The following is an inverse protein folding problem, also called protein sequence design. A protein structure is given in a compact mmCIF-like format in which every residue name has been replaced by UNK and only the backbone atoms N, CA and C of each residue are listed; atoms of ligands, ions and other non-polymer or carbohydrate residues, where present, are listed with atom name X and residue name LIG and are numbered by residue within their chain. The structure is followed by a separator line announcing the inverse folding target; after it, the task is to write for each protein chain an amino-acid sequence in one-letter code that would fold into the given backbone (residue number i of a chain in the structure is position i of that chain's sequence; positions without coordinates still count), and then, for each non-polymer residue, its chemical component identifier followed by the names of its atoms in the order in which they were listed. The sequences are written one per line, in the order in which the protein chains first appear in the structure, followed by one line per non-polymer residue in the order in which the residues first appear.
data_IF_629096968032
#
_entry.id   IF_629096968032
#
_cell.length_a   1.000
_cell.length_b   1.000
_cell.length_c   1.000
_cell.angle_alpha   90.00
_cell.angle_beta   90.00
_cell.angle_gamma   90.00
#
_symmetry.space_group_name_H-M   'P 1'
#
loop_
_entity.id
_entity.type
_entity.pdbx_description
1 polymer ?
#
# COMPACT_ATOMS: atom_id res chain seq x y z
N UNK A 1 27.35 39.44 51.35
CA UNK A 1 28.91 38.97 50.96
C UNK A 1 29.01 38.03 51.66
N UNK A 2 29.42 37.12 50.77
CA UNK A 2 30.76 35.76 51.44
C UNK A 2 30.18 35.16 52.69
N UNK A 3 29.69 33.92 52.31
CA UNK A 3 30.69 32.57 52.34
C UNK A 3 31.06 32.03 53.59
N UNK A 4 30.97 30.87 54.64
CA UNK A 4 31.28 29.56 53.78
C UNK A 4 30.62 28.50 54.81
N UNK A 5 30.07 27.49 54.79
CA UNK A 5 30.58 25.44 55.16
C UNK A 5 30.49 25.63 56.59
N UNK A 6 30.29 24.00 56.64
CA UNK A 6 31.00 22.78 57.38
C UNK A 6 30.01 21.33 57.82
N UNK A 7 30.48 20.78 57.11
CA UNK A 7 30.23 19.31 57.93
C UNK A 7 28.94 18.76 57.81
N UNK A 8 28.61 17.14 57.67
CA UNK A 8 29.39 16.15 58.37
C UNK A 8 29.89 15.00 57.18
N UNK A 9 30.88 14.40 57.46
CA UNK A 9 30.99 12.83 57.02
C UNK A 9 30.73 11.73 58.34
N UNK A 10 30.46 10.66 57.35
CA UNK A 10 30.10 9.71 59.12
C UNK A 10 30.24 8.42 58.09
N UNK A 11 31.60 7.84 59.19
CA UNK A 11 32.25 6.71 58.48
C UNK A 11 31.28 5.20 58.97
N UNK A 12 31.46 3.74 58.31
CA UNK A 12 31.62 2.63 59.43
C UNK A 12 31.25 1.38 58.32
N UNK A 13 32.39 0.52 57.77
CA UNK A 13 32.90 -0.56 57.47
C UNK A 13 32.04 -1.50 57.15
N UNK A 14 32.32 -2.36 55.88
CA UNK A 14 32.18 -3.74 55.88
C UNK A 14 31.34 -4.71 56.28
N UNK A 15 31.10 -5.85 54.97
CA UNK A 15 30.84 -7.18 55.16
C UNK A 15 30.48 -7.37 53.69
N UNK A 16 30.93 -8.23 53.19
CA UNK A 16 30.70 -9.39 51.62
C UNK A 16 28.81 -9.30 51.93
N UNK A 17 28.73 -9.80 50.14
CA UNK A 17 29.11 -10.35 49.34
C UNK A 17 28.74 -9.16 47.71
N UNK A 18 29.35 -10.22 46.86
CA UNK A 18 28.95 -9.64 45.53
C UNK A 18 27.90 -10.84 44.99
N UNK A 19 26.72 -9.89 44.85
CA UNK A 19 25.99 -10.44 43.93
C UNK A 19 25.32 -9.90 43.07
N UNK A 20 25.56 -9.60 41.90
CA UNK A 20 25.33 -9.29 40.41
C UNK A 20 23.42 -9.83 40.53
N UNK A 21 22.62 -8.50 40.73
CA UNK A 21 21.34 -8.07 40.62
C UNK A 21 21.11 -8.25 39.14
N UNK A 22 20.34 -9.29 38.18
CA UNK A 22 19.81 -8.87 36.93
C UNK A 22 19.09 -7.37 37.00
N UNK A 23 19.99 -6.23 36.61
CA UNK A 23 18.57 -5.22 36.25
C UNK A 23 18.04 -5.56 35.30
N UNK A 24 17.01 -6.00 35.88
CA UNK A 24 15.28 -5.96 35.18
C UNK A 24 14.93 -4.79 34.85
N UNK A 25 15.29 -4.42 33.62
CA UNK A 25 14.45 -3.15 33.30
C UNK A 25 13.07 -2.89 33.23
N UNK A 26 12.61 -1.70 34.09
CA UNK A 26 11.03 -2.19 34.03
C UNK A 26 10.78 -1.20 33.07
N UNK A 27 9.56 -2.03 32.17
CA UNK A 27 9.03 -1.55 31.13
C UNK A 27 7.87 -0.41 31.17
N UNK A 28 7.48 0.70 32.12
CA UNK A 28 6.32 0.81 32.16
C UNK A 28 6.48 2.64 32.03
N UNK A 29 6.30 2.77 30.75
CA UNK A 29 6.40 4.19 30.44
C UNK A 29 6.17 4.33 29.29
N UNK A 30 4.12 3.91 28.80
CA UNK A 30 4.04 4.20 27.42
C UNK A 30 4.00 5.35 27.44
N UNK A 31 3.85 6.47 26.37
CA UNK A 31 3.98 7.77 25.89
C UNK A 31 2.96 7.86 24.95
N UNK A 32 1.69 8.08 25.35
CA UNK A 32 0.54 8.33 24.14
C UNK A 32 0.48 10.06 23.49
N UNK A 33 0.27 9.89 22.20
CA UNK A 33 0.70 11.08 21.43
C UNK A 33 -0.54 11.30 20.99
N UNK A 34 -1.11 12.68 21.63
CA UNK A 34 -2.72 13.13 20.69
C UNK A 34 -2.26 14.07 19.81
N UNK A 35 -2.89 13.66 18.37
CA UNK A 35 -2.43 14.00 17.26
C UNK A 35 -3.99 14.50 16.98
N UNK A 36 -4.19 15.37 17.03
CA UNK A 36 -5.60 16.15 16.89
C UNK A 36 -5.70 16.69 15.20
N UNK A 37 -5.47 15.88 14.49
CA UNK A 37 -5.85 16.31 12.73
C UNK A 37 -7.52 15.81 12.76
N UNK A 38 -8.09 16.58 12.35
CA UNK A 38 -9.55 16.41 11.82
C UNK A 38 -9.81 15.99 10.31
N UNK A 39 -8.58 15.13 9.99
CA UNK A 39 -8.90 14.67 8.76
C UNK A 39 -9.32 12.97 9.09
N UNK A 40 -10.48 12.00 8.57
CA UNK A 40 -10.10 10.46 8.85
C UNK A 40 -8.81 10.06 8.41
N UNK A 41 -8.65 8.76 9.51
CA UNK A 41 -7.33 8.71 9.14
C UNK A 41 -7.33 7.05 8.18
N UNK A 42 -6.24 6.86 7.25
CA UNK A 42 -6.43 6.03 6.59
C UNK A 42 -6.52 4.34 7.31
N UNK A 43 -6.99 3.65 7.28
CA UNK A 43 -6.91 2.58 8.03
C UNK A 43 -6.74 1.40 7.39
N UNK A 44 -5.93 0.43 7.48
CA UNK A 44 -5.19 -1.06 6.98
C UNK A 44 -6.10 -1.58 7.83
N UNK A 45 -7.24 -2.51 6.66
CA UNK A 45 -7.99 -3.84 7.65
C UNK A 45 -6.94 -5.06 7.87
N UNK A 46 -6.88 -5.35 8.84
CA UNK A 46 -6.15 -7.04 8.90
C UNK A 46 -7.17 -7.85 8.43
N UNK A 47 -6.48 -8.43 7.42
CA UNK A 47 -7.11 -9.34 6.50
C UNK A 47 -7.48 -10.56 7.57
N UNK A 48 -8.68 -10.66 8.57
CA UNK A 48 -9.33 -12.48 8.95
C UNK A 48 -9.27 -12.98 8.00
N UNK A 49 -8.32 -13.52 7.81
CA UNK A 49 -8.22 -15.06 6.46
C UNK A 49 -7.96 -15.89 7.40
N UNK A 50 -8.83 -16.76 8.40
CA UNK A 50 -8.44 -17.93 9.59
C UNK A 50 -8.18 -19.10 8.93
N UNK A 51 -6.91 -18.75 8.48
CA UNK A 51 -5.91 -20.32 8.32
C UNK A 51 -5.66 -20.81 6.44
N UNK A 52 -4.55 -19.87 5.83
CA UNK A 52 -3.66 -20.09 4.93
C UNK A 52 -2.31 -19.43 5.12
N UNK A 53 -1.59 -20.84 4.45
CA UNK A 53 -0.02 -20.82 4.70
C UNK A 53 0.92 -20.14 3.75
N UNK A 54 2.05 -19.42 4.18
CA UNK A 54 2.70 -18.46 3.55
C UNK A 54 3.71 -19.59 2.93
N UNK A 55 4.49 -19.26 1.52
CA UNK A 55 5.49 -19.99 0.93
C UNK A 55 6.85 -18.95 0.55
N UNK A 56 8.18 -19.33 1.12
CA UNK A 56 9.32 -18.33 0.79
C UNK A 56 9.93 -19.45 -0.44
N UNK A 57 10.88 -18.07 -0.62
CA UNK A 57 12.01 -18.60 -1.90
C UNK A 57 13.16 -17.80 -1.58
N UNK A 58 13.92 -18.79 -1.87
CA UNK A 58 15.16 -18.09 -1.84
C UNK A 58 16.06 -18.50 -2.97
N UNK A 59 16.80 -17.62 -3.29
CA UNK A 59 18.43 -18.00 -4.09
C UNK A 59 19.28 -16.64 -4.89
N UNK A 60 20.76 -16.50 -4.88
CA UNK A 60 21.84 -16.57 -5.52
C UNK A 60 22.25 -14.67 -5.52
N UNK A 61 23.21 -14.79 -4.90
CA UNK A 61 23.90 -13.64 -5.16
C UNK A 61 24.68 -13.79 -7.20
N UNK A 62 24.74 -11.83 -7.58
CA UNK A 62 25.23 -11.08 -8.37
C UNK A 62 26.14 -10.15 -8.43
N UNK A 63 26.97 -10.51 -9.20
CA UNK A 63 27.83 -9.07 -8.94
C UNK A 63 27.60 -8.35 -9.81
N UNK A 64 26.39 -7.85 -9.87
CA UNK A 64 25.77 -6.64 -10.76
C UNK A 64 26.04 -4.98 -9.80
N UNK A 65 25.89 -3.94 -10.55
CA UNK A 65 26.37 -2.78 -9.50
C UNK A 65 24.64 -2.45 -9.39
N UNK A 66 24.14 -1.99 -8.52
CA UNK A 66 23.07 -1.46 -7.78
C UNK A 66 23.18 -0.07 -7.66
N UNK A 67 22.36 0.66 -8.18
CA UNK A 67 22.36 2.16 -8.43
C UNK A 67 21.39 2.68 -7.31
N UNK A 68 22.15 3.58 -6.48
CA UNK A 68 21.56 4.08 -5.38
C UNK A 68 20.06 4.49 -5.65
N UNK A 69 19.68 4.76 -6.31
CA UNK A 69 18.41 5.32 -6.91
C UNK A 69 17.35 3.96 -6.95
N UNK A 70 18.05 2.52 -6.94
CA UNK A 70 16.84 1.05 -7.02
C UNK A 70 16.51 1.27 -5.53
N UNK A 71 17.52 1.15 -4.36
CA UNK A 71 17.14 1.86 -2.65
C UNK A 71 16.25 2.61 -2.68
N UNK A 72 15.31 3.50 -3.08
CA UNK A 72 14.71 4.45 -2.66
C UNK A 72 13.17 3.96 -3.02
N UNK A 73 12.46 4.54 -1.85
CA UNK A 73 11.11 4.46 -1.89
C UNK A 73 10.39 3.72 -0.62
N UNK A 74 9.20 3.13 -0.33
CA UNK A 74 8.40 2.34 0.65
C UNK A 74 9.13 1.24 0.93
N UNK A 75 9.51 0.57 2.31
CA UNK A 75 9.51 -0.84 2.70
C UNK A 75 8.69 -1.06 3.51
N UNK A 76 8.06 -2.23 3.51
CA UNK A 76 7.62 -3.06 4.30
C UNK A 76 8.59 -4.05 5.51
N UNK A 77 8.96 -3.31 6.69
CA UNK A 77 9.71 -3.65 7.56
C UNK A 77 9.09 -4.62 8.45
N UNK A 78 9.66 -6.02 8.22
CA UNK A 78 9.29 -6.94 9.29
C UNK A 78 10.48 -7.35 10.06
N UNK A 79 10.29 -7.84 11.70
CA UNK A 79 11.19 -7.29 12.52
C UNK A 79 10.30 -8.22 14.07
N UNK A 80 10.88 -8.30 14.79
CA UNK A 80 11.02 -9.14 15.85
C UNK A 80 10.77 -8.00 16.85
N UNK A 81 9.66 -7.47 17.98
CA UNK A 81 9.95 -6.53 18.43
C UNK A 81 9.98 -7.12 20.02
N UNK A 82 11.01 -6.35 20.98
CA UNK A 82 11.20 -6.84 22.09
C UNK A 82 10.97 -5.70 23.21
N UNK A 83 10.21 -5.18 22.89
CA UNK A 83 8.82 -3.74 23.70
C UNK A 83 7.48 -4.06 23.37
N UNK A 84 6.50 -3.46 23.62
CA UNK A 84 5.61 -3.28 23.85
C UNK A 84 4.01 -4.65 23.98
N UNK A 85 5.06 -5.41 23.08
CA UNK A 85 4.15 -6.57 23.14
C UNK A 85 5.70 -7.60 22.18
N UNK A 86 5.97 -8.82 23.01
CA UNK A 86 6.74 -9.64 22.33
C UNK A 86 6.60 -9.91 21.11
N UNK A 87 7.29 -10.02 19.84
CA UNK A 87 6.73 -10.71 19.27
C UNK A 87 6.90 -10.21 17.33
N UNK A 88 6.87 -11.53 16.41
CA UNK A 88 7.09 -10.92 15.45
C UNK A 88 5.90 -9.85 15.34
N UNK A 89 6.40 -8.88 14.07
CA UNK A 89 5.62 -7.35 14.44
C UNK A 89 5.84 -6.88 12.47
N UNK A 90 5.07 -5.83 12.29
CA UNK A 90 6.08 -5.33 10.40
C UNK A 90 5.28 -3.39 10.96
N UNK A 91 5.97 -2.84 10.43
CA UNK A 91 6.40 -1.57 10.71
C UNK A 91 6.80 -0.76 8.69
N UNK A 92 6.69 0.45 8.62
CA UNK A 92 7.23 1.01 7.54
C UNK A 92 8.10 1.72 7.76
N UNK A 93 9.19 1.89 6.42
CA UNK A 93 10.69 2.28 6.40
C UNK A 93 10.37 2.83 5.28
N UNK A 94 10.70 4.19 4.98
CA UNK A 94 10.96 5.41 3.98
C UNK A 94 12.31 5.45 3.60
N UNK A 95 12.81 5.48 2.12
CA UNK A 95 14.21 5.58 2.22
C UNK A 95 14.38 6.82 1.29
N UNK A 96 14.99 7.93 1.10
CA UNK A 96 15.44 9.28 0.65
C UNK A 96 16.85 9.27 0.33
N UNK A 97 17.17 9.87 -1.01
CA UNK A 97 18.45 10.15 -0.86
C UNK A 97 18.99 11.61 -0.27
N UNK A 98 20.12 11.05 0.49
CA UNK A 98 20.55 11.94 1.55
C UNK A 98 20.82 13.85 0.61
N UNK A 99 20.51 14.87 1.54
CA UNK A 99 20.87 16.41 1.04
C UNK A 99 22.35 16.54 1.00
N UNK A 100 22.60 16.12 2.93
CA UNK A 100 23.83 15.63 3.86
C UNK A 100 25.21 15.45 3.15
N UNK A 101 25.39 14.14 2.21
CA UNK A 101 26.32 13.79 1.61
C UNK A 101 26.15 12.77 0.61
N UNK A 102 26.96 12.84 -0.46
CA UNK A 102 26.77 12.00 -1.63
C UNK A 102 26.93 10.88 -1.05
N UNK A 103 26.87 9.79 -1.84
CA UNK A 103 26.73 8.78 -1.76
C UNK A 103 25.91 7.80 -0.69
N UNK A 104 25.29 8.90 0.23
CA UNK A 104 24.53 8.85 1.72
C UNK A 104 22.93 8.76 1.31
N UNK A 105 21.90 7.83 2.05
CA UNK A 105 20.50 8.14 1.93
C UNK A 105 19.82 8.17 3.67
N UNK A 106 18.73 8.19 3.74
CA UNK A 106 18.09 8.52 4.49
C UNK A 106 16.88 7.70 4.59
N UNK A 107 16.72 6.87 6.04
CA UNK A 107 16.03 5.92 6.30
C UNK A 107 14.76 6.28 7.32
N UNK A 108 13.68 6.50 6.89
CA UNK A 108 12.46 7.47 8.04
C UNK A 108 11.86 6.11 8.64
N UNK A 109 12.06 5.50 10.18
CA UNK A 109 11.15 4.59 10.48
C UNK A 109 9.98 5.10 11.05
N UNK A 110 9.00 4.24 11.77
CA UNK A 110 7.73 4.76 12.62
C UNK A 110 8.22 5.79 13.56
N UNK A 111 7.27 6.02 13.79
CA UNK A 111 7.69 7.90 14.72
C UNK A 111 8.36 9.20 14.10
N UNK A 112 8.66 8.75 12.63
CA UNK A 112 9.02 9.95 11.85
C UNK A 112 10.96 10.06 12.36
N UNK A 113 11.31 8.82 12.99
CA UNK A 113 12.56 8.49 13.55
C UNK A 113 13.43 8.47 11.91
N UNK A 114 14.15 9.72 11.38
CA UNK A 114 14.79 9.30 10.56
C UNK A 114 16.63 9.17 10.55
N UNK A 115 17.16 8.39 10.67
CA UNK A 115 18.68 8.17 9.97
C UNK A 115 19.42 8.11 8.91
N UNK A 116 20.41 8.71 9.17
CA UNK A 116 21.55 8.92 7.70
C UNK A 116 22.37 7.71 7.73
N UNK A 117 22.35 7.17 6.43
CA UNK A 117 23.07 5.40 5.95
C UNK A 117 24.19 6.32 4.72
N UNK A 118 25.12 5.38 5.01
CA UNK A 118 25.84 4.79 3.50
C UNK A 118 25.83 4.11 2.62
N UNK A 119 25.88 4.35 1.62
CA UNK A 119 25.92 3.31 0.60
C UNK A 119 26.79 3.01 -0.64
N UNK A 120 27.21 1.52 -0.10
CA UNK A 120 27.84 1.11 -1.33
C UNK A 120 27.49 0.87 -2.81
N UNK A 121 27.44 1.34 -3.92
CA UNK A 121 26.73 0.93 -5.09
C UNK A 121 27.00 -0.64 -6.01
N UNK A 122 28.47 -0.90 -5.38
CA UNK A 122 29.22 -1.83 -6.12
C UNK A 122 29.42 -3.11 -5.16
N UNK A 123 28.49 -3.06 -3.74
CA UNK A 123 28.22 -4.09 -3.01
C UNK A 123 27.12 -4.70 -2.46
N UNK A 124 26.43 -3.10 -2.82
CA UNK A 124 24.61 -2.88 -2.39
C UNK A 124 24.84 -2.95 -0.64
N UNK A 125 25.75 -2.87 -0.17
CA UNK A 125 25.79 -2.57 1.31
C UNK A 125 25.84 -1.38 2.16
N UNK A 126 24.97 -1.43 3.00
CA UNK A 126 24.15 0.15 3.69
C UNK A 126 24.99 0.33 4.71
N UNK A 127 25.65 1.27 5.57
CA UNK A 127 25.89 1.36 7.00
C UNK A 127 25.30 2.49 7.35
N UNK A 128 24.97 2.46 8.79
CA UNK A 128 23.81 3.48 9.37
C UNK A 128 24.71 3.18 10.66
N UNK A 129 25.97 4.20 11.10
CA UNK A 129 26.19 4.63 11.86
C UNK A 129 25.52 4.84 13.21
N UNK A 130 26.00 3.92 14.77
CA UNK A 130 24.80 4.46 15.55
C UNK A 130 24.99 5.47 16.48
N UNK A 131 24.39 5.58 17.62
CA UNK A 131 24.17 6.83 18.61
C UNK A 131 23.61 8.54 17.37
N UNK A 132 23.15 8.23 16.41
CA UNK A 132 22.32 9.44 15.55
C UNK A 132 21.60 9.77 16.52
N UNK A 133 21.21 11.35 16.71
CA UNK A 133 20.31 12.12 17.29
C UNK A 133 19.31 12.05 16.37
N UNK A 134 17.60 11.36 16.68
CA UNK A 134 16.97 11.79 15.85
C UNK A 134 15.52 12.31 15.74
N UNK A 135 15.91 13.03 17.26
CA UNK A 135 14.83 14.43 17.99
C UNK A 135 14.79 14.37 19.40
N UNK A 136 13.68 15.26 19.59
CA UNK A 136 13.34 15.37 20.72
C UNK A 136 11.91 15.05 20.97
N UNK A 137 11.47 14.32 21.64
CA UNK A 137 10.12 13.77 22.39
C UNK A 137 9.10 14.37 23.23
N UNK A 138 8.44 14.97 23.71
CA UNK A 138 7.58 15.63 24.57
C UNK A 138 7.07 14.20 25.14
N UNK A 139 7.30 14.30 26.77
CA UNK A 139 6.82 12.99 27.67
C UNK A 139 5.87 13.58 28.43
N UNK A 140 5.21 13.23 29.23
CA UNK A 140 4.20 13.84 30.50
C UNK A 140 5.18 14.37 31.68
N UNK A 141 6.44 13.54 31.48
CA UNK A 141 7.50 14.01 32.13
C UNK A 141 8.47 14.85 32.02
N UNK A 142 8.37 15.60 30.47
CA UNK A 142 9.26 16.72 30.08
C UNK A 142 9.79 15.76 28.63
N UNK A 143 10.37 16.86 28.11
CA UNK A 143 11.29 16.58 27.05
C UNK A 143 12.32 15.28 26.79
N UNK A 144 12.39 14.36 26.19
CA UNK A 144 13.03 13.13 26.20
C UNK A 144 13.79 13.65 24.43
N UNK A 145 15.74 13.58 24.30
CA UNK A 145 16.29 13.48 23.30
C UNK A 145 16.42 12.07 23.11
N UNK A 146 16.06 11.54 21.92
CA UNK A 146 16.25 10.35 21.16
C UNK A 146 17.12 9.92 20.34
N UNK A 147 17.46 8.88 20.48
CA UNK A 147 18.86 8.37 19.49
C UNK A 147 18.75 7.34 19.19
N UNK A 148 19.18 6.78 17.80
CA UNK A 148 19.31 5.48 16.84
C UNK A 148 20.32 5.27 17.38
N UNK A 149 21.06 3.46 17.90
CA UNK A 149 21.51 2.52 18.65
C UNK A 149 21.27 1.42 17.80
N UNK A 150 22.40 0.92 17.36
CA UNK A 150 23.10 -0.09 17.04
C UNK A 150 23.36 -1.02 18.64
N UNK A 151 22.09 -1.95 18.55
CA UNK A 151 22.23 -3.01 19.77
C UNK A 151 22.73 -4.51 19.23
N UNK A 152 23.29 -5.32 19.78
CA UNK A 152 23.58 -6.94 19.09
C UNK A 152 22.97 -7.34 20.33
N UNK A 153 22.40 -8.85 20.00
CA UNK A 153 21.70 -9.21 20.40
C UNK A 153 22.71 -10.39 21.39
N UNK A 154 23.48 -11.47 22.37
CA UNK A 154 24.16 -11.58 23.15
C UNK A 154 23.38 -13.19 23.34
N UNK A 155 24.02 -14.60 23.44
CA UNK A 155 24.14 -15.08 24.15
C UNK A 155 22.71 -16.26 23.62
N UNK A 156 22.19 -15.99 22.78
CA UNK A 156 20.71 -16.04 22.08
C UNK A 156 19.24 -15.87 22.05
N UNK A 157 19.61 -14.94 22.70
CA UNK A 157 18.60 -13.93 23.19
C UNK A 157 18.95 -13.51 24.84
N UNK A 158 19.41 -14.09 25.42
CA UNK A 158 19.30 -13.58 26.77
C UNK A 158 20.39 -12.00 27.42
N UNK A 159 21.01 -11.52 26.37
CA UNK A 159 21.74 -10.37 26.94
C UNK A 159 21.63 -9.50 25.91
N UNK A 160 21.78 -7.81 25.40
CA UNK A 160 22.16 -7.21 24.75
C UNK A 160 22.83 -6.15 25.17
N UNK A 161 23.68 -6.04 23.85
CA UNK A 161 24.30 -4.61 24.24
C UNK A 161 24.74 -3.31 23.07
N UNK A 162 24.61 -2.29 23.59
CA UNK A 162 24.87 -1.14 22.00
C UNK A 162 26.22 -1.08 22.03
N UNK A 163 26.82 -1.24 20.72
CA UNK A 163 27.75 -1.42 19.80
C UNK A 163 28.24 0.28 19.40
N UNK A 164 29.83 0.21 19.54
CA UNK A 164 29.97 1.31 18.26
C UNK A 164 30.13 0.87 16.84
N UNK A 165 29.71 0.23 16.39
CA UNK A 165 29.89 -0.08 15.00
C UNK A 165 28.61 0.20 14.39
N UNK A 166 28.76 0.62 13.25
CA UNK A 166 27.91 0.53 12.07
C UNK A 166 26.99 -0.55 11.87
N UNK A 167 25.74 0.09 11.83
CA UNK A 167 24.86 -1.58 11.95
C UNK A 167 25.04 -1.41 10.23
N UNK A 168 25.05 -2.65 10.27
CA UNK A 168 25.65 -2.92 8.19
C UNK A 168 24.34 -3.55 7.84
N UNK A 169 23.33 -3.56 6.91
CA UNK A 169 22.52 -4.48 5.81
C UNK A 169 23.70 -4.60 4.44
N UNK A 170 22.89 -5.31 3.66
CA UNK A 170 22.90 -5.51 2.43
C UNK A 170 21.46 -5.56 1.74
N UNK A 171 21.44 -5.02 0.49
CA UNK A 171 20.22 -4.69 -0.24
C UNK A 171 21.29 -5.27 -1.66
N UNK A 172 19.51 -6.59 -1.96
CA UNK A 172 19.96 -7.07 -3.11
C UNK A 172 19.62 -6.52 -4.59
N UNK A 173 18.38 -5.62 -4.61
CA UNK A 173 17.67 -5.03 -5.23
C UNK A 173 16.69 -5.26 -5.23
N UNK A 174 15.89 -5.66 -4.15
CA UNK A 174 14.70 -5.86 -3.59
C UNK A 174 14.64 -5.94 -2.22
N UNK A 175 15.61 -6.44 -1.52
CA UNK A 175 15.34 -6.52 0.10
C UNK A 175 16.61 -6.13 0.83
N UNK A 176 16.25 -5.13 1.88
CA UNK A 176 17.13 -5.33 2.46
C UNK A 176 17.59 -6.17 3.92
N UNK A 177 18.57 -6.98 3.80
CA UNK A 177 18.68 -7.72 5.00
C UNK A 177 19.91 -7.63 5.62
N UNK A 178 19.49 -7.42 7.48
CA UNK A 178 20.42 -7.99 8.44
C UNK A 178 20.75 -8.48 9.28
N UNK A 179 21.64 -8.51 10.28
CA UNK A 179 22.12 -9.49 10.50
C UNK A 179 21.25 -10.01 11.92
N UNK A 180 20.70 -11.04 11.71
CA UNK A 180 19.34 -11.33 12.66
C UNK A 180 19.43 -11.01 14.38
N UNK A 181 20.44 -11.24 14.49
CA UNK A 181 21.28 -10.82 15.84
C UNK A 181 21.57 -8.63 16.18
N UNK A 182 21.25 -8.20 15.12
CA UNK A 182 21.56 -6.87 14.89
C UNK A 182 20.08 -6.29 15.55
N UNK A 183 19.93 -4.93 16.43
CA UNK A 183 18.81 -4.89 16.61
C UNK A 183 19.26 -3.22 16.01
N UNK A 184 17.59 -3.03 15.61
CA UNK A 184 17.52 -1.16 15.14
C UNK A 184 16.89 -0.64 16.73
N UNK A 185 17.23 0.32 16.91
CA UNK A 185 16.79 0.67 18.62
C UNK A 185 16.82 2.26 18.36
N UNK A 186 15.74 2.98 18.92
CA UNK A 186 14.84 3.91 18.84
C UNK A 186 14.83 4.48 20.39
N UNK A 187 15.39 5.05 20.77
CA UNK A 187 15.30 5.81 22.53
C UNK A 187 16.44 6.37 22.97
N UNK A 188 16.75 6.41 24.42
CA UNK A 188 18.06 7.11 24.82
C UNK A 188 18.16 5.86 26.17
N UNK A 189 19.58 5.48 25.98
CA UNK A 189 20.06 4.57 26.62
C UNK A 189 20.14 5.23 28.34
N UNK A 190 20.45 6.78 28.20
CA UNK A 190 20.67 7.09 29.73
C UNK A 190 19.50 7.16 30.35
N UNK A 191 18.88 6.99 30.34
CA UNK A 191 17.22 7.20 31.09
C UNK A 191 16.40 5.99 31.11
N UNK A 192 17.24 4.85 30.28
CA UNK A 192 16.89 3.22 30.15
C UNK A 192 15.49 3.24 29.27
N UNK A 193 15.14 3.67 28.26
CA UNK A 193 14.21 3.73 27.73
C UNK A 193 13.94 3.94 25.97
N UNK A 194 12.98 2.95 25.59
CA UNK A 194 12.97 2.41 24.07
C UNK A 194 11.56 3.09 23.57
N UNK A 195 12.13 3.59 22.54
CA UNK A 195 10.71 3.54 22.01
C UNK A 195 10.08 2.58 20.52
N UNK A 196 11.37 1.70 20.25
CA UNK A 196 11.93 0.73 19.14
C UNK A 196 12.68 0.51 19.35
N UNK A 197 12.73 -1.18 19.74
CA UNK A 197 13.43 -2.09 20.04
C UNK A 197 13.29 -3.31 19.26
N UNK A 198 13.99 -3.71 17.95
CA UNK A 198 13.55 -4.64 16.97
C UNK A 198 14.86 -5.48 16.24
N UNK A 199 15.32 -6.13 16.37
CA UNK A 199 15.72 -8.22 16.09
C UNK A 199 14.88 -8.64 14.55
N UNK A 200 16.23 -9.25 14.38
CA UNK A 200 15.77 -9.94 12.88
C UNK A 200 14.80 -9.22 11.77
N UNK A 201 15.77 -8.25 11.65
CA UNK A 201 14.86 -6.82 10.51
C UNK A 201 15.45 -7.34 9.56
N UNK A 202 13.99 -7.30 8.44
CA UNK A 202 14.27 -6.96 7.22
C UNK A 202 13.61 -6.15 6.61
N UNK A 203 13.73 -5.39 5.05
CA UNK A 203 13.69 -4.67 4.88
C UNK A 203 12.53 -5.22 3.21
N UNK A 204 11.60 -5.12 2.95
CA UNK A 204 11.21 -5.85 1.46
C UNK A 204 10.93 -4.11 0.92
N UNK A 205 11.34 -4.02 0.20
CA UNK A 205 10.89 -2.84 -0.98
C UNK A 205 9.38 -3.31 -1.85
N UNK A 206 8.11 -2.55 -1.36
CA UNK A 206 6.79 -3.16 -1.49
C UNK A 206 6.60 -3.38 -2.78
N UNK A 207 6.58 -4.71 -3.18
CA UNK A 207 6.81 -5.29 -4.04
C UNK A 207 5.54 -5.00 -4.90
N UNK A 208 5.33 -3.99 -6.04
CA UNK A 208 4.75 -4.20 -7.02
C UNK A 208 4.62 -3.29 -8.33
N UNK A 209 5.76 -4.00 -9.07
CA UNK A 209 5.28 -3.19 -10.41
C UNK A 209 3.85 -3.35 -11.14
N UNK A 210 3.45 -2.52 -10.66
CA UNK A 210 2.02 -2.46 -10.52
C UNK A 210 1.38 -1.97 -11.96
N UNK A 211 0.74 -3.14 -12.63
CA UNK A 211 0.29 -3.39 -14.06
C UNK A 211 -1.43 -2.56 -14.16
N UNK A 212 -1.87 -1.38 -14.99
CA UNK A 212 -2.92 -1.31 -15.12
C UNK A 212 -3.70 -2.73 -15.21
N UNK A 213 -4.52 -3.60 -15.00
CA UNK A 213 -5.38 -4.43 -15.04
C UNK A 213 -6.68 -4.34 -15.32
N UNK A 214 -6.22 -3.80 -16.93
CA UNK A 214 -7.89 -3.48 -18.09
C UNK A 214 -7.30 -4.15 -18.93
N UNK A 215 -8.75 -3.92 -20.03
CA UNK A 215 -8.49 -4.23 -21.55
C UNK A 215 -7.63 -3.15 -22.36
N UNK A 216 -7.00 -3.39 -23.03
CA UNK A 216 -6.08 -1.76 -24.09
C UNK A 216 -6.91 -1.18 -24.38
N UNK A 217 -7.74 -2.30 -25.57
CA UNK A 217 -8.61 -2.08 -26.50
C UNK A 217 -10.09 -2.21 -26.19
N UNK A 218 -10.48 -1.66 -27.36
CA UNK A 218 -12.44 -1.82 -27.06
C UNK A 218 -13.00 -0.25 -26.58
N UNK A 219 -12.59 0.35 -26.01
CA UNK A 219 -12.79 1.33 -25.30
C UNK A 219 -13.70 2.88 -26.47
N UNK A 220 -14.77 2.61 -26.49
CA UNK A 220 -15.46 3.98 -26.84
C UNK A 220 -16.28 4.72 -26.40
N UNK A 221 -16.19 6.10 -26.69
CA UNK A 221 -17.23 6.84 -25.84
C UNK A 221 -18.83 6.53 -25.17
N UNK A 222 -19.09 6.62 -24.63
CA UNK A 222 -20.48 6.25 -24.23
C UNK A 222 -21.37 7.62 -23.68
N UNK A 223 -21.10 8.37 -22.47
CA UNK A 223 -21.90 9.20 -22.41
C UNK A 223 -20.65 10.46 -21.25
N UNK A 224 -21.16 11.88 -20.94
CA UNK A 224 -21.07 12.03 -20.01
C UNK A 224 -21.46 12.15 -19.11
N UNK A 225 -21.60 11.73 -17.37
CA UNK A 225 -22.14 11.38 -16.45
C UNK A 225 -21.46 12.16 -15.34
N UNK A 226 -22.79 12.32 -14.50
CA UNK A 226 -22.13 12.53 -12.98
C UNK A 226 -22.11 11.63 -12.14
N UNK A 227 -21.20 11.90 -11.44
CA UNK A 227 -20.34 11.17 -10.39
C UNK A 227 -20.28 11.81 -9.22
N UNK A 228 -20.79 11.05 -8.12
CA UNK A 228 -20.79 11.20 -6.93
C UNK A 228 -19.10 9.88 -6.04
N UNK A 229 -18.46 11.15 -5.86
CA UNK A 229 -16.95 10.22 -5.48
C UNK A 229 -17.15 9.93 -4.07
N UNK A 230 -16.93 8.51 -3.85
CA UNK A 230 -17.24 7.29 -2.64
C UNK A 230 -15.51 7.47 -1.86
N UNK A 231 -15.02 7.56 -2.93
CA UNK A 231 -13.31 7.43 -2.50
C UNK A 231 -12.67 8.38 -1.78
N UNK A 232 -12.61 9.69 -2.64
CA UNK A 232 -12.06 10.73 -1.89
C UNK A 232 -12.77 12.22 -0.95
N UNK A 233 -13.88 12.12 -1.49
CA UNK A 233 -14.77 13.50 -1.10
C UNK A 233 -14.66 13.56 0.56
N UNK A 234 -15.04 12.63 0.74
CA UNK A 234 -15.38 12.02 2.63
C UNK A 234 -13.76 11.92 3.18
N UNK A 235 -12.93 11.16 2.91
CA UNK A 235 -11.15 11.45 2.77
C UNK A 235 -10.78 12.24 2.84
N UNK A 236 -10.79 13.35 2.26
CA UNK A 236 -9.63 14.72 1.78
C UNK A 236 -10.93 15.79 2.56
N UNK A 237 -11.85 15.62 2.09
CA UNK A 237 -12.83 17.22 2.80
C UNK A 237 -13.70 16.92 3.91
N UNK A 238 -13.96 15.79 3.96
CA UNK A 238 -14.94 15.33 5.41
C UNK A 238 -16.23 15.77 5.09
N UNK A 239 -16.76 15.39 4.04
CA UNK A 239 -18.01 15.86 3.48
C UNK A 239 -18.56 14.61 2.56
N UNK A 240 -19.63 14.53 2.95
CA UNK A 240 -20.43 13.57 2.32
C UNK A 240 -20.50 13.93 0.89
N UNK A 241 -20.38 13.06 0.39
CA UNK A 241 -19.96 12.71 -1.14
C UNK A 241 -21.17 13.38 -2.32
N UNK A 242 -22.42 13.53 -1.81
CA UNK A 242 -23.06 13.68 -2.65
C UNK A 242 -23.67 15.12 -2.61
N UNK A 243 -22.65 15.82 -2.01
CA UNK A 243 -22.86 17.32 -1.59
C UNK A 243 -21.71 17.94 -2.64
N UNK A 244 -21.15 17.24 -3.39
CA UNK A 244 -20.10 17.83 -4.42
C UNK A 244 -20.34 17.10 -5.83
N UNK A 245 -21.61 16.27 -6.53
CA UNK A 245 -21.21 16.21 -7.46
C UNK A 245 -20.47 16.55 -9.06
N UNK A 246 -19.72 15.79 -9.59
CA UNK A 246 -19.41 16.36 -10.79
C UNK A 246 -19.32 15.77 -11.99
N UNK A 247 -18.99 16.22 -13.06
CA UNK A 247 -19.17 15.37 -14.53
C UNK A 247 -17.89 14.84 -14.67
N UNK A 248 -18.20 13.56 -15.42
CA UNK A 248 -16.76 13.06 -15.59
C UNK A 248 -17.54 12.22 -17.16
N UNK A 249 -16.57 11.35 -18.28
CA UNK A 249 -16.47 11.25 -19.15
C UNK A 249 -16.34 9.66 -19.14
N UNK A 250 -17.53 9.02 -19.58
CA UNK A 250 -17.52 7.32 -19.39
C UNK A 250 -17.70 6.69 -20.77
N UNK A 251 -16.32 5.99 -20.61
CA UNK A 251 -16.06 5.01 -22.04
C UNK A 251 -16.98 3.75 -21.44
N UNK A 252 -17.12 2.67 -22.80
CA UNK A 252 -17.37 1.34 -22.34
C UNK A 252 -16.77 0.58 -23.76
N UNK A 253 -16.45 -1.13 -23.15
CA UNK A 253 -15.79 -1.60 -23.72
C UNK A 253 -16.65 -2.14 -24.84
N UNK A 254 -16.48 -2.45 -26.11
CA UNK A 254 -17.35 -2.82 -26.76
C UNK A 254 -16.84 -4.66 -27.25
N UNK A 255 -15.75 -5.07 -26.52
CA UNK A 255 -14.96 -6.50 -26.57
C UNK A 255 -15.53 -7.20 -25.35
N UNK A 256 -15.87 -6.20 -24.04
CA UNK A 256 -16.32 -6.77 -23.06
C UNK A 256 -17.82 -6.03 -22.55
N UNK A 257 -19.19 -7.28 -22.75
CA UNK A 257 -20.37 -6.79 -22.41
C UNK A 257 -20.51 -6.35 -20.65
N UNK A 258 -21.14 -5.08 -20.79
CA UNK A 258 -21.57 -4.46 -19.17
C UNK A 258 -19.74 -3.93 -18.32
N UNK A 259 -18.80 -3.85 -19.67
CA UNK A 259 -17.48 -2.90 -18.75
C UNK A 259 -17.44 -1.69 -19.05
N UNK A 260 -17.20 -0.88 -18.53
CA UNK A 260 -17.27 0.42 -18.63
C UNK A 260 -15.80 1.12 -17.77
N UNK A 261 -15.58 2.39 -18.31
CA UNK A 261 -14.20 3.06 -17.32
C UNK A 261 -14.75 4.55 -17.10
N UNK A 262 -14.85 4.89 -16.23
CA UNK A 262 -14.05 6.63 -16.38
C UNK A 262 -13.33 7.68 -16.28
N UNK A 263 -13.07 8.29 -17.51
CA UNK A 263 -11.90 8.59 -18.05
C UNK A 263 -11.68 9.28 -16.73
N UNK A 264 -10.18 9.68 -16.62
CA UNK A 264 -9.45 10.96 -16.08
C UNK A 264 -10.22 11.69 -14.99
N UNK A 265 -11.41 10.63 -14.02
CA UNK A 265 -11.88 10.82 -13.31
C UNK A 265 -11.56 12.35 -12.06
N UNK A 266 -10.15 12.96 -11.91
CA UNK A 266 -9.66 13.43 -11.11
C UNK A 266 -9.03 14.44 -11.91
N UNK A 267 -9.53 15.06 -13.23
CA UNK A 267 -9.44 15.68 -14.25
C UNK A 267 -10.11 17.28 -13.86
N UNK A 268 -9.77 18.43 -14.87
CA UNK A 268 -10.21 19.68 -14.74
C UNK A 268 -11.58 20.21 -13.62
N UNK A 269 -12.56 18.77 -14.42
CA UNK A 269 -13.92 18.95 -13.64
C UNK A 269 -13.92 18.15 -12.22
N UNK A 270 -13.45 18.25 -11.78
CA UNK A 270 -13.13 17.44 -10.62
C UNK A 270 -12.90 18.52 -9.17
N UNK A 271 -13.44 18.37 -8.19
CA UNK A 271 -13.23 19.53 -7.17
C UNK A 271 -11.69 18.96 -6.38
N UNK A 272 -11.06 17.93 -6.96
CA UNK A 272 -9.86 17.45 -6.77
C UNK A 272 -8.65 18.15 -7.29
N UNK A 273 -8.94 18.58 -8.66
CA UNK A 273 -8.26 19.04 -9.54
C UNK A 273 -7.24 20.01 -9.43
N UNK A 274 -7.40 20.70 -8.33
CA UNK A 274 -6.36 21.56 -7.66
C UNK A 274 -5.43 21.34 -7.17
N UNK A 275 -5.57 19.96 -5.90
CA UNK A 275 -4.61 19.22 -5.39
C UNK A 275 -4.19 18.12 -6.18
N UNK A 276 -4.34 17.45 -7.49
CA UNK A 276 -3.92 16.62 -7.89
C UNK A 276 -2.91 17.13 -8.85
N UNK A 277 -1.36 16.25 -8.12
CA UNK A 277 -0.46 16.37 -8.89
C UNK A 277 -0.26 15.49 -10.35
N UNK A 278 -1.03 14.67 -10.65
CA UNK A 278 -0.87 13.77 -12.02
C UNK A 278 -1.27 15.23 -13.09
N UNK A 279 -0.49 15.61 -13.38
CA UNK A 279 -0.56 16.62 -14.67
C UNK A 279 -0.65 15.80 -15.91
N UNK A 280 -0.60 15.02 -16.36
CA UNK A 280 -0.32 14.04 -17.64
C UNK A 280 -2.57 13.79 -17.97
N UNK A 281 -3.24 14.06 -16.85
CA UNK A 281 -4.48 13.10 -16.94
C UNK A 281 -4.76 11.84 -17.15
N UNK A 282 -3.53 11.06 -17.68
CA UNK A 282 -4.34 9.62 -17.21
C UNK A 282 -4.39 8.52 -16.53
N UNK A 283 -6.01 8.56 -16.34
CA UNK A 283 -6.27 7.39 -15.28
C UNK A 283 -7.74 6.95 -15.55
N UNK A 284 -8.13 5.63 -14.95
CA UNK A 284 -9.58 5.28 -14.85
C UNK A 284 -9.80 4.72 -13.79
N UNK A 285 -11.09 4.73 -13.54
CA UNK A 285 -12.14 4.19 -12.63
C UNK A 285 -12.84 2.97 -13.46
N UNK A 286 -12.52 1.27 -13.74
CA UNK A 286 -12.85 0.81 -14.64
C UNK A 286 -13.93 -0.35 -13.39
N UNK A 287 -15.12 -0.15 -14.17
CA UNK A 287 -16.32 -0.92 -13.24
C UNK A 287 -17.07 -2.12 -14.41
N UNK A 288 -17.79 -3.14 -13.81
CA UNK A 288 -18.54 -3.79 -14.42
C UNK A 288 -19.92 -3.68 -13.98
N UNK A 289 -20.95 -3.94 -14.83
CA UNK A 289 -22.28 -4.07 -14.68
C UNK A 289 -23.22 -5.30 -14.93
N UNK A 290 -22.35 -5.95 -15.99
CA UNK A 290 -22.63 -7.53 -16.38
C UNK A 290 -23.43 -8.11 -15.38
N UNK A 291 -23.05 -8.00 -14.38
CA UNK A 291 -24.03 -8.50 -13.28
C UNK A 291 -24.68 -6.91 -12.47
N UNK A 292 -25.91 -6.68 -12.88
CA UNK A 292 -26.21 -5.57 -12.40
C UNK A 292 -26.91 -5.04 -10.64
N UNK A 293 -26.76 -6.32 -10.18
CA UNK A 293 -27.10 -6.66 -8.88
C UNK A 293 -25.58 -6.95 -7.78
N UNK A 294 -24.46 -6.59 -9.00
CA UNK A 294 -23.57 -6.95 -8.25
C UNK A 294 -22.22 -6.64 -9.02
N UNK A 295 -22.42 -4.74 -8.91
CA UNK A 295 -20.84 -4.06 -9.62
C UNK A 295 -19.56 -4.69 -8.77
N UNK A 296 -18.94 -4.75 -9.96
CA UNK A 296 -16.91 -4.79 -9.34
C UNK A 296 -16.67 -3.33 -9.73
N UNK A 297 -15.87 -3.02 -9.20
CA UNK A 297 -14.99 -2.42 -9.23
C UNK A 297 -13.40 -2.77 -9.70
N UNK A 298 -12.67 -2.80 -10.41
CA UNK A 298 -10.98 -3.56 -11.38
C UNK A 298 -10.43 -3.05 -10.29
N UNK A 299 -10.04 -3.83 -9.00
CA UNK A 299 -8.48 -3.29 -8.31
C UNK A 299 -7.85 -3.43 -9.47
N UNK A 300 -5.88 -2.97 -8.97
CA UNK A 300 -5.38 -2.00 -9.82
C UNK A 300 -5.20 -1.94 -10.50
N UNK A 301 -5.78 -0.58 -10.87
CA UNK A 301 -6.24 0.29 -11.97
C UNK A 301 -6.18 1.95 -11.66
N UNK A 302 -5.12 2.56 -12.02
CA UNK A 302 -3.90 3.66 -11.43
C UNK A 302 -6.08 4.92 -11.98
N UNK A 303 -6.00 4.74 -10.84
CA UNK A 303 -7.12 6.23 -10.85
C UNK A 303 -7.17 7.74 -11.84
N UNK A 304 -5.49 7.79 -11.67
CA UNK A 304 -5.34 9.11 -11.75
C UNK A 304 -5.17 10.58 -11.02
N UNK A 305 -5.61 9.88 -9.74
CA UNK A 305 -4.60 11.21 -8.64
C UNK A 305 -3.96 10.68 -7.81
N UNK A 306 -2.95 11.78 -7.89
CA UNK A 306 -1.52 11.80 -6.98
C UNK A 306 -1.82 13.05 -6.40
N UNK A 307 -2.03 12.93 -5.27
CA UNK A 307 -2.16 13.80 -4.00
C UNK A 307 -1.09 14.35 -3.13
N UNK A 308 0.53 14.20 -3.92
CA UNK A 308 1.71 14.07 -3.25
C UNK A 308 1.46 13.22 -1.77
N UNK A 309 1.18 12.21 -1.32
CA UNK A 309 1.26 11.44 -0.75
C UNK A 309 0.95 9.86 -1.30
N UNK A 310 -0.31 9.64 -2.38
CA UNK A 310 -0.16 8.31 -2.58
C UNK A 310 -0.30 8.34 -4.01
N UNK A 311 -0.40 7.19 -4.80
CA UNK A 311 -1.28 7.48 -6.14
C UNK A 311 -2.28 6.29 -5.73
N UNK A 312 -3.14 6.55 -6.37
CA UNK A 312 -4.26 5.59 -5.59
C UNK A 312 -5.48 4.39 -6.82
N UNK A 313 -5.43 3.03 -6.21
CA UNK A 313 -5.89 2.27 -7.02
C UNK A 313 -7.30 1.97 -6.86
N UNK A 314 -8.24 2.96 -7.38
CA UNK A 314 -10.11 2.61 -6.52
C UNK A 314 -10.65 1.11 -6.65
N UNK A 315 -11.02 0.74 -5.90
CA UNK A 315 -11.96 -0.58 -6.03
C UNK A 315 -12.54 -0.39 -4.92
N UNK A 316 -13.96 -1.72 -4.70
CA UNK A 316 -14.59 -1.92 -4.14
C UNK A 316 -14.45 -3.51 -3.25
N UNK A 317 -14.88 -3.56 -2.01
CA UNK A 317 -14.90 -4.84 -1.66
C UNK A 317 -15.36 -6.21 -2.67
N UNK A 318 -16.42 -5.90 -3.36
CA UNK A 318 -16.82 -7.01 -4.18
C UNK A 318 -15.75 -7.23 -5.44
N UNK A 319 -15.42 -5.77 -6.02
CA UNK A 319 -13.92 -6.46 -7.18
C UNK A 319 -12.89 -6.90 -6.60
N UNK A 320 -12.49 -6.08 -4.91
CA UNK A 320 -10.89 -6.91 -4.42
C UNK A 320 -11.30 -8.32 -4.45
N UNK A 321 -12.49 -8.72 -3.73
CA UNK A 321 -12.39 -9.99 -3.37
C UNK A 321 -12.58 -11.03 -4.44
N UNK A 322 -13.55 -10.68 -5.50
CA UNK A 322 -13.89 -11.22 -6.85
C UNK A 322 -13.00 -11.23 -7.53
N UNK A 323 -12.09 -10.14 -7.86
CA UNK A 323 -11.36 -10.49 -9.09
C UNK A 323 -9.84 -11.11 -8.57
N UNK A 324 -8.98 -10.08 -7.59
CA UNK A 324 -7.35 -10.47 -6.81
C UNK A 324 -7.56 -12.17 -6.27
N UNK A 325 -8.91 -12.30 -5.69
CA UNK A 325 -8.73 -13.62 -4.27
C UNK A 325 -9.72 -14.46 -5.27
N UNK A 326 -10.16 -14.43 -6.70
CA UNK A 326 -11.61 -15.58 -6.96
C UNK A 326 -12.49 -16.07 -6.31
N UNK A 327 -13.13 -14.97 -4.96
CA UNK A 327 -14.28 -15.50 -4.22
C UNK A 327 -15.47 -15.22 -5.36
N UNK A 328 -16.34 -16.38 -5.23
CA UNK A 328 -17.62 -16.04 -5.62
C UNK A 328 -18.67 -14.73 -4.73
N UNK A 329 -19.25 -14.30 -5.71
CA UNK A 329 -20.26 -13.51 -5.24
C UNK A 329 -21.18 -13.89 -4.21
N UNK A 330 -21.53 -15.10 -3.75
CA UNK A 330 -22.46 -16.08 -2.74
C UNK A 330 -21.26 -16.04 -1.29
N UNK A 331 -20.26 -16.29 -1.51
CA UNK A 331 -18.90 -16.16 -0.48
C UNK A 331 -19.11 -14.43 -0.10
N UNK A 332 -18.67 -13.57 -0.87
CA UNK A 332 -18.62 -12.77 -0.50
C UNK A 332 -19.69 -11.68 -0.28
N UNK A 333 -21.01 -12.24 -0.41
CA UNK A 333 -22.29 -11.84 0.62
C UNK A 333 -22.39 -12.18 1.59
N UNK A 334 -22.28 -13.84 2.03
CA UNK A 334 -22.69 -14.00 3.14
C UNK A 334 -21.24 -14.19 4.08
N UNK A 335 -19.83 -13.94 3.80
CA UNK A 335 -19.02 -13.92 4.86
C UNK A 335 -18.55 -12.33 5.21
N UNK A 336 -18.49 -11.93 3.82
CA UNK A 336 -17.94 -10.22 3.64
C UNK A 336 -18.46 -9.15 4.66
N UNK A 337 -19.46 -9.48 5.25
CA UNK A 337 -20.04 -8.67 6.29
C UNK A 337 -20.68 -7.40 5.80
N UNK A 338 -20.66 -7.15 4.62
CA UNK A 338 -20.87 -5.61 3.78
C UNK A 338 -22.38 -4.93 4.24
N UNK A 339 -21.89 -3.94 4.32
CA UNK A 339 -22.94 -2.76 4.77
C UNK A 339 -24.10 -2.54 3.45
N UNK A 340 -23.91 -2.89 2.49
CA UNK A 340 -24.65 -3.06 1.11
C UNK A 340 -23.75 -3.46 0.05
N UNK A 341 -24.44 -3.64 -0.94
CA UNK A 341 -24.38 -3.88 -2.36
C UNK A 341 -24.25 -3.61 -3.32
N UNK A 342 -22.82 -3.16 -4.04
CA UNK A 342 -22.95 -2.22 -5.69
C UNK A 342 -23.66 -2.48 -6.73
N UNK A 343 -24.69 -1.45 -6.80
CA UNK A 343 -25.53 -2.56 -8.07
C UNK A 343 -25.90 -1.26 -8.98
N UNK A 344 -25.95 -1.55 -10.10
CA UNK A 344 -26.86 -1.07 -11.32
C UNK A 344 -28.60 -0.89 -11.59
N UNK A 345 -28.85 0.23 -11.55
CA UNK A 345 -30.64 0.88 -11.03
C UNK A 345 -30.70 0.83 -13.04
N UNK A 346 -31.71 0.14 -14.17
CA UNK A 346 -31.37 0.24 -15.31
C UNK A 346 -32.58 1.68 -14.98
N UNK A 347 -33.39 1.43 -14.84
CA UNK A 347 -34.70 1.93 -15.01
C UNK A 347 -34.09 3.63 -14.09
N UNK A 348 -33.54 3.84 -13.02
CA UNK A 348 -33.09 5.04 -12.94
C UNK A 348 -31.79 5.87 -13.73
N UNK A 349 -31.33 4.86 -14.12
CA UNK A 349 -29.82 4.67 -15.03
C UNK A 349 -28.65 5.14 -13.89
N UNK A 350 -28.50 4.14 -12.74
CA UNK A 350 -27.43 4.72 -11.33
C UNK A 350 -26.66 3.22 -11.45
N UNK A 351 -25.40 3.52 -11.28
CA UNK A 351 -24.81 2.86 -10.62
C UNK A 351 -24.32 3.14 -9.55
N UNK A 352 -24.90 2.16 -8.39
CA UNK A 352 -24.08 2.45 -7.31
C UNK A 352 -23.07 1.56 -6.45
N UNK A 353 -22.24 2.74 -6.14
CA UNK A 353 -20.94 2.06 -5.44
C UNK A 353 -20.97 2.46 -3.68
N UNK A 354 -20.99 0.68 -3.41
CA UNK A 354 -21.01 0.52 -1.82
C UNK A 354 -19.52 0.11 -1.36
N UNK A 355 -19.32 0.06 -0.38
CA UNK A 355 -17.79 -0.97 0.52
C UNK A 355 -16.70 -0.25 -0.55
N UNK A 356 -16.55 0.95 -0.78
CA UNK A 356 -15.43 1.68 -1.39
C UNK A 356 -14.36 1.63 -0.72
N UNK A 357 -13.07 0.83 -1.32
CA UNK A 357 -11.75 0.92 -0.67
C UNK A 357 -10.38 1.29 -2.07
N UNK A 358 -9.48 1.44 -1.73
CA UNK A 358 -8.46 1.30 -2.06
C UNK A 358 -7.20 0.71 -2.27
N UNK A 359 -6.25 0.43 -3.35
CA UNK A 359 -5.31 0.10 -3.07
C UNK A 359 -3.98 1.54 -2.92
N UNK A 360 -3.09 1.79 -3.35
CA UNK A 360 -2.17 2.75 -3.48
C UNK A 360 -0.73 1.87 -4.19
N UNK A 361 0.09 2.63 -5.54
CA UNK A 361 0.83 2.19 -5.91
C UNK A 361 2.18 1.35 -5.65
N UNK A 362 2.58 1.94 -4.05
CA UNK A 362 3.40 1.27 -3.27
C UNK A 362 2.67 0.08 -2.32
N UNK A 363 1.07 -0.39 -2.34
CA UNK A 363 0.36 -1.44 -2.06
C UNK A 363 -0.70 -1.57 -2.91
N UNK A 364 -0.17 -1.86 -4.12
CA UNK A 364 -1.38 -2.42 -4.74
C UNK A 364 -2.61 -3.12 -4.72
N UNK A 365 -2.07 -4.32 -3.76
CA UNK A 365 -3.10 -4.87 -3.34
C UNK A 365 -3.84 -4.77 -1.93
N UNK A 366 -3.42 -3.41 -1.77
CA UNK A 366 -3.60 -2.57 -0.08
C UNK A 366 -5.09 -2.49 0.24
N UNK A 367 -5.96 -2.84 0.82
CA UNK A 367 -7.27 -2.43 1.32
C UNK A 367 -7.62 -1.40 1.87
N UNK A 368 -7.61 -0.44 1.72
CA UNK A 368 -7.60 0.76 2.72
C UNK A 368 -8.92 1.60 2.75
N UNK A 369 -9.18 2.36 3.40
CA UNK A 369 -10.79 3.16 3.38
C UNK A 369 -10.55 4.09 4.23
N UNK A 370 -11.14 5.53 4.61
CA UNK A 370 -11.27 6.46 5.18
C UNK A 370 -12.49 6.56 6.53
N UNK A 371 -11.85 6.22 7.54
CA UNK A 371 -12.40 6.28 9.08
C UNK A 371 -13.22 4.78 8.84
N UNK A 372 -14.84 4.69 10.27
CA UNK A 372 -15.35 3.42 10.48
C UNK A 372 -16.29 3.13 9.56
N UNK A 373 -17.08 4.25 8.84
CA UNK A 373 -18.05 3.82 7.68
C UNK A 373 -17.58 4.89 6.72
N UNK A 374 -17.73 4.29 5.25
CA UNK A 374 -17.44 4.52 4.04
C UNK A 374 -18.92 5.10 3.45
N UNK A 375 -18.99 6.42 3.16
CA UNK A 375 -19.94 6.81 2.40
C UNK A 375 -20.25 6.03 1.01
N UNK A 376 -21.52 6.14 0.85
CA UNK A 376 -21.57 5.14 -1.19
C UNK A 376 -21.32 6.16 -1.70
N UNK A 377 -21.43 5.83 -2.96
CA UNK A 377 -20.99 6.92 -4.31
C UNK A 377 -22.13 6.15 -5.58
N UNK A 378 -22.03 6.83 -6.33
CA UNK A 378 -22.84 7.11 -7.59
C UNK A 378 -22.50 7.46 -8.99
N UNK A 379 -22.90 6.96 -10.19
CA UNK A 379 -22.89 7.28 -11.31
C UNK A 379 -24.19 7.35 -11.98
N UNK A 380 -24.63 8.33 -12.99
CA UNK A 380 -25.55 8.66 -13.60
C UNK A 380 -25.06 7.45 -15.44
N UNK A 381 -25.94 6.69 -15.37
CA UNK A 381 -25.15 5.68 -16.68
C UNK A 381 -26.51 5.21 -17.14
N UNK A 382 -26.95 5.86 -18.46
CA UNK A 382 -27.87 5.17 -19.17
C UNK A 382 -27.23 4.04 -20.45
N UNK A 383 -27.96 3.14 -20.02
CA UNK A 383 -27.88 2.08 -21.59
C UNK A 383 -28.76 2.17 -22.54
N UNK A 384 -28.43 2.25 -23.77
CA UNK A 384 -28.84 2.32 -25.01
C UNK A 384 -30.14 1.27 -25.08
N UNK A 385 -30.81 0.80 -24.09
CA UNK A 385 -32.05 0.03 -24.22
C UNK A 385 -33.99 1.02 -24.89
N UNK A 386 -32.98 1.76 -25.37
CA UNK A 386 -33.98 3.46 -25.81
C UNK A 386 -33.75 4.68 -26.07
N UNK A 387 -32.88 4.73 -27.33
CA UNK A 387 -32.82 5.62 -28.68
C UNK A 387 -31.88 5.70 -29.54
N UNK A 388 -32.51 5.04 -30.79
CA UNK A 388 -30.74 4.64 -31.92
C UNK A 388 -30.30 6.31 -32.13
N UNK A 389 -29.14 6.18 -32.57
CA UNK A 389 -28.38 6.81 -32.96
C UNK A 389 -27.13 6.10 -33.80
N UNK A 390 -27.30 6.52 -35.39
CA UNK A 390 -27.51 6.05 -36.75
C UNK A 390 -25.69 5.30 -36.56
N UNK A 391 -26.06 3.89 -37.05
CA UNK A 391 -24.59 2.85 -36.65
C UNK A 391 -24.36 2.96 -38.37
N UNK A 392 -22.66 3.27 -38.21
CA UNK A 392 -22.17 2.88 -39.82
C UNK A 392 -21.53 1.55 -39.79
N UNK A 393 -22.45 0.38 -41.06
CA UNK A 393 -22.39 -0.91 -40.86
C UNK A 393 -21.03 -1.20 -41.20
N UNK A 394 -20.46 -2.04 -40.55
CA UNK A 394 -18.89 -3.19 -41.37
C UNK A 394 -19.20 -4.52 -40.75
N UNK A 395 -20.22 -4.86 -41.44
CA UNK A 395 -20.94 -6.64 -41.00
C UNK A 395 -19.63 -7.27 -42.17
N UNK A 396 -18.79 -8.25 -41.56
CA UNK A 396 -18.09 -8.85 -42.68
C UNK A 396 -18.01 -10.49 -42.22
N UNK A 397 -19.17 -11.34 -42.86
CA UNK A 397 -18.54 -12.51 -42.09
C UNK A 397 -17.46 -13.41 -41.80
N UNK A 398 -17.15 -13.85 -40.56
CA UNK A 398 -16.45 -14.54 -39.66
C UNK A 398 -16.10 -15.62 -40.36
N UNK A 399 -14.82 -16.14 -41.28
CA UNK A 399 -14.34 -17.70 -41.24
C UNK A 399 -13.55 -18.15 -39.98
N UNK A 400 -13.58 -19.13 -39.58
CA UNK A 400 -12.76 -20.55 -38.38
C UNK A 400 -11.94 -21.20 -39.36
N UNK A 401 -10.56 -21.29 -39.14
CA UNK A 401 -9.75 -22.74 -39.26
C UNK A 401 -9.24 -23.24 -37.77
N UNK A 402 -8.44 -24.28 -38.00
CA UNK A 402 -7.80 -24.89 -36.90
C UNK A 402 -6.32 -24.39 -36.70
N UNK A 403 -5.89 -25.24 -35.89
CA UNK A 403 -4.57 -24.87 -36.13
C UNK A 403 -3.81 -25.36 -36.65
N UNK A 404 -3.97 -25.83 -37.90
CA UNK A 404 -3.44 -26.58 -39.12
C UNK A 404 -3.77 -25.91 -40.19
N UNK A 405 -4.49 -24.74 -40.17
CA UNK A 405 -4.64 -24.59 -41.26
C UNK A 405 -6.12 -24.86 -41.91
N UNK A 406 -6.81 -25.52 -41.92
CA UNK A 406 -7.70 -26.17 -42.41
C UNK A 406 -8.99 -25.85 -41.95
N UNK A 407 -9.67 -24.70 -42.93
CA UNK A 407 -11.09 -24.27 -42.45
C UNK A 407 -12.25 -25.45 -41.99
N UNK A 408 -12.98 -24.51 -41.12
CA UNK A 408 -13.61 -25.22 -39.89
C UNK A 408 -15.23 -24.63 -40.19
N UNK A 409 -16.53 -25.24 -40.81
CA UNK A 409 -17.36 -24.75 -41.17
C UNK A 409 -18.22 -24.42 -39.64
N UNK A 410 -18.08 -25.28 -38.57
CA UNK A 410 -18.96 -25.48 -37.06
C UNK A 410 -17.81 -25.63 -36.11
N UNK A 411 -17.05 -24.65 -35.95
CA UNK A 411 -16.38 -24.30 -34.62
C UNK A 411 -17.20 -25.09 -33.42
N UNK A 412 -16.38 -25.80 -32.39
CA UNK A 412 -16.82 -26.58 -30.87
C UNK A 412 -16.58 -26.11 -29.92
N UNK A 413 -17.56 -25.27 -29.30
CA UNK A 413 -16.97 -24.75 -28.31
C UNK A 413 -15.89 -24.94 -27.48
N UNK A 414 -15.33 -24.10 -26.59
CA UNK A 414 -14.17 -24.27 -25.64
C UNK A 414 -12.94 -25.54 -26.54
N UNK A 415 -13.05 -25.26 -27.87
CA UNK A 415 -11.45 -25.27 -28.41
C UNK A 415 -11.04 -23.91 -29.24
N UNK A 416 -9.74 -24.05 -29.34
CA UNK A 416 -9.03 -22.54 -29.96
C UNK A 416 -9.10 -22.94 -31.79
N UNK A 417 -9.62 -21.82 -32.47
CA UNK A 417 -9.71 -21.57 -33.66
C UNK A 417 -8.80 -20.03 -33.97
N UNK A 418 -8.22 -20.33 -35.42
CA UNK A 418 -8.06 -18.98 -36.03
C UNK A 418 -9.04 -18.58 -36.97
N UNK A 419 -9.60 -17.29 -36.10
CA UNK A 419 -10.86 -16.50 -36.75
C UNK A 419 -10.88 -15.87 -38.11
N UNK A 420 -10.66 -15.52 -39.55
CA UNK A 420 -10.34 -14.69 -40.23
C UNK A 420 -11.80 -13.80 -39.92
N UNK A 421 -11.73 -12.30 -39.94
CA UNK A 421 -12.76 -11.49 -40.29
C UNK A 421 -12.20 -10.17 -40.80
N UNK A 422 -12.60 -9.47 -41.32
CA UNK A 422 -12.61 -8.24 -41.96
C UNK A 422 -10.79 -8.02 -42.47
N UNK A 423 -10.52 -8.96 -43.20
CA UNK A 423 -8.49 -8.82 -43.53
C UNK A 423 -7.85 -9.92 -42.26
N UNK A 424 -8.30 -9.60 -41.09
CA UNK A 424 -7.29 -9.95 -39.91
C UNK A 424 -7.46 -11.42 -39.90
N UNK A 425 -6.37 -12.47 -38.90
CA UNK A 425 -6.61 -13.08 -38.57
C UNK A 425 -6.24 -13.60 -36.93
N UNK A 426 -6.84 -13.88 -35.95
CA UNK A 426 -7.01 -13.74 -34.76
C UNK A 426 -7.18 -15.34 -34.19
N UNK A 427 -6.61 -15.67 -33.21
CA UNK A 427 -6.47 -17.03 -32.14
C UNK A 427 -7.55 -17.12 -31.11
N UNK A 428 -8.46 -17.42 -31.75
CA UNK A 428 -9.80 -17.16 -30.50
C UNK A 428 -10.41 -19.03 -29.84
N UNK A 429 -10.50 -18.77 -28.48
CA UNK A 429 -11.04 -19.72 -28.32
C UNK A 429 -12.59 -19.56 -28.22
N UNK A 430 -13.96 -20.50 -29.25
CA UNK A 430 -15.05 -20.07 -29.42
C UNK A 430 -15.78 -20.53 -28.14
N UNK A 431 -16.12 -20.08 -27.93
CA UNK A 431 -17.26 -19.87 -26.38
C UNK A 431 -18.76 -19.57 -26.99
N UNK A 432 -19.66 -20.60 -26.85
CA UNK A 432 -21.02 -19.98 -27.27
C UNK A 432 -22.45 -19.48 -26.31
#
# INVERSE_FOLDING_TARGET
MKKFYTFVLSVIFTCLSAEAAPHVLSTDIVLQKNIESNRPVKIKKSLVTKGMPEKTATLAESDQIIPVSSLMGNYDWQYFSHISNEGQSVGAVEIYPSEIAADSVVLIFDYDFGVVAGYDETSGKISIPGNQFVGSFNTESGSVECFFYHIVINDGGETSSIVNSDLEATFDGVQVTFSPEDCIAFGNSEIGGYFIMASENSLCQAEGDWVDEMPEEGWVFHSNSTFVDPWFMFGIYGVDPAELPYDVVVERNVDFDGLYRIVNPYGESSPLYDINLNSEGTGYIVFSIADPEFVTVYPLVFSGLNDGYDQYLCTNSEGYYSLLFGFSKEEIIEDGNLAGISNYNEEEGIVTFCNASFGTKVEPDGFFYWGDEQPDGSLTLFTDSGVNSVASDYNVTAEYYNLQGMRVDSPVSGQIYVKRQAGKAIKVRVVR
#
